data_IF_440829056798
#
_entry.id   IF_440829056798
#
_cell.length_a   1.000
_cell.length_b   1.000
_cell.length_c   1.000
_cell.angle_alpha   90.00
_cell.angle_beta   90.00
_cell.angle_gamma   90.00
#
_symmetry.space_group_name_H-M   'P 1'
#
loop_
_entity.id
_entity.type
_entity.pdbx_description
1 polymer ?
#
# COMPACT_ATOMS: atom_id res chain seq x y z
N UNK A 1 -4.17 17.64 7.51
CA UNK A 1 -2.99 16.28 7.23
C UNK A 1 -3.32 15.57 8.32
N UNK A 2 -3.63 14.32 8.32
CA UNK A 2 -3.82 13.28 9.18
C UNK A 2 -2.48 12.90 9.92
N UNK A 3 -2.54 12.91 11.42
CA UNK A 3 -0.89 12.34 11.91
C UNK A 3 -1.20 11.06 11.78
N UNK A 4 0.05 10.42 12.35
CA UNK A 4 0.44 9.13 12.19
C UNK A 4 -0.48 8.06 12.91
N UNK A 5 -0.85 8.64 14.47
CA UNK A 5 -1.86 8.09 14.84
C UNK A 5 -3.30 7.81 14.46
N UNK A 6 -4.09 9.15 13.85
CA UNK A 6 -5.24 9.05 12.89
C UNK A 6 -5.02 7.86 12.12
N UNK A 7 -3.95 7.60 11.38
CA UNK A 7 -3.96 6.73 10.10
C UNK A 7 -4.02 5.50 10.93
N UNK A 8 -3.62 5.06 11.82
CA UNK A 8 -2.71 3.92 12.35
C UNK A 8 -4.81 3.69 12.70
N UNK A 9 -5.39 4.63 13.96
CA UNK A 9 -6.37 4.34 14.22
C UNK A 9 -7.92 4.18 12.74
N UNK A 10 -7.37 4.87 11.89
CA UNK A 10 -8.31 4.81 10.55
C UNK A 10 -8.01 3.23 10.08
N UNK A 11 -6.95 2.88 9.86
CA UNK A 11 -6.28 1.51 9.39
C UNK A 11 -7.30 0.23 10.00
N UNK A 12 -7.01 0.42 11.60
CA UNK A 12 -8.45 -0.62 12.36
C UNK A 12 -9.92 -0.45 11.85
N UNK A 13 -10.41 0.70 11.49
CA UNK A 13 -11.60 0.93 10.79
C UNK A 13 -11.73 0.10 9.69
N UNK A 14 -10.80 0.66 8.85
CA UNK A 14 -10.88 0.09 7.17
C UNK A 14 -10.76 -1.46 7.24
N UNK A 15 -9.86 -2.10 8.62
CA UNK A 15 -9.70 -3.45 8.50
C UNK A 15 -11.19 -4.48 8.55
N UNK A 16 -12.00 -3.33 9.78
CA UNK A 16 -13.23 -4.24 9.78
C UNK A 16 -13.85 -4.06 8.62
N UNK A 17 -14.04 -3.03 7.63
CA UNK A 17 -14.84 -3.22 6.05
C UNK A 17 -14.61 -4.00 5.18
N UNK A 18 -12.91 -4.10 5.26
CA UNK A 18 -12.50 -4.56 4.19
C UNK A 18 -11.67 -6.17 4.31
N UNK A 19 -12.03 -6.67 5.46
CA UNK A 19 -11.85 -7.81 5.64
C UNK A 19 -12.31 -9.17 5.02
N UNK A 20 -13.69 -9.11 4.93
CA UNK A 20 -14.37 -10.37 4.35
C UNK A 20 -14.24 -10.15 2.62
N UNK A 21 -13.89 -8.66 1.61
CA UNK A 21 -13.41 -8.81 0.54
C UNK A 21 -12.29 -9.04 0.11
N UNK A 22 -10.98 -9.57 0.91
CA UNK A 22 -9.39 -9.43 1.07
C UNK A 22 -8.82 -10.55 1.63
N UNK A 23 -7.58 -11.12 0.90
CA UNK A 23 -7.43 -12.65 1.79
C UNK A 23 -6.23 -11.75 3.11
N UNK A 24 -6.11 -12.48 3.98
CA UNK A 24 -5.15 -12.19 4.75
C UNK A 24 -3.91 -12.71 3.82
N UNK A 25 -2.84 -12.09 3.82
CA UNK A 25 -1.90 -12.61 3.13
C UNK A 25 -1.21 -13.28 4.07
N UNK A 26 -0.14 -14.27 3.60
CA UNK A 26 0.62 -15.17 4.49
C UNK A 26 2.16 -14.31 4.56
N UNK A 27 2.41 -14.39 6.03
CA UNK A 27 3.79 -13.92 6.18
C UNK A 27 4.64 -15.29 6.37
N UNK A 28 5.38 -15.08 5.21
CA UNK A 28 6.39 -16.69 4.95
C UNK A 28 7.95 -16.40 5.80
N UNK A 29 8.88 -17.66 6.35
CA UNK A 29 9.64 -17.50 6.72
C UNK A 29 10.55 -17.64 4.97
N UNK A 30 11.49 -16.80 4.65
CA UNK A 30 12.84 -16.95 3.85
C UNK A 30 13.17 -18.44 4.25
N UNK A 31 13.76 -19.08 2.98
CA UNK A 31 14.08 -20.68 2.90
C UNK A 31 15.55 -20.56 2.93
N UNK A 32 16.36 -18.97 2.02
CA UNK A 32 17.84 -19.20 2.27
C UNK A 32 17.93 -17.92 2.22
N UNK A 33 16.95 -16.66 2.43
CA UNK A 33 17.50 -15.03 2.19
C UNK A 33 17.64 -14.91 3.90
N UNK A 34 18.86 -14.21 4.63
CA UNK A 34 19.03 -13.97 5.88
C UNK A 34 20.28 -15.27 6.40
N UNK A 35 20.39 -16.49 5.93
CA UNK A 35 21.14 -17.37 6.22
C UNK A 35 22.51 -17.03 6.67
N UNK A 36 23.11 -16.58 5.63
CA UNK A 36 24.87 -15.89 5.39
C UNK A 36 25.26 -14.36 6.47
N UNK A 37 24.22 -13.79 6.84
CA UNK A 37 24.17 -12.57 8.21
C UNK A 37 23.39 -12.93 9.43
N UNK A 38 22.89 -13.52 9.60
CA UNK A 38 22.08 -14.74 10.54
C UNK A 38 20.95 -13.30 10.81
N UNK A 39 20.71 -13.25 10.05
CA UNK A 39 19.42 -12.29 9.79
C UNK A 39 18.06 -13.39 9.89
N UNK A 40 17.02 -13.07 10.52
CA UNK A 40 15.69 -13.84 10.73
C UNK A 40 14.59 -13.19 9.59
N UNK A 41 14.41 -13.68 8.18
CA UNK A 41 13.81 -13.05 7.16
C UNK A 41 12.83 -13.51 6.69
N UNK A 42 11.18 -12.28 7.17
CA UNK A 42 9.82 -13.24 7.05
C UNK A 42 9.52 -12.12 5.65
N UNK A 43 8.93 -12.68 4.51
CA UNK A 43 8.01 -12.19 3.72
C UNK A 43 6.65 -11.95 4.17
N UNK A 44 6.32 -10.99 4.06
CA UNK A 44 5.05 -10.11 3.73
C UNK A 44 4.17 -10.49 2.35
N UNK A 45 3.89 -11.26 1.85
CA UNK A 45 3.42 -11.76 1.11
C UNK A 45 2.11 -11.27 0.12
N UNK A 46 1.95 -10.06 0.03
CA UNK A 46 1.25 -9.39 -0.89
C UNK A 46 0.59 -9.52 -2.55
N UNK A 47 2.07 -10.14 -2.75
CA UNK A 47 1.79 -10.84 -4.16
C UNK A 47 1.00 -11.73 -4.36
N UNK A 48 -0.11 -12.09 -3.35
CA UNK A 48 -0.79 -13.24 -3.47
C UNK A 48 -1.98 -12.95 -2.83
N UNK A 49 -2.02 -11.69 -3.07
CA UNK A 49 -3.48 -11.20 -2.37
C UNK A 49 -4.43 -10.96 -4.39
N UNK A 50 -5.71 -10.89 -4.17
CA UNK A 50 -6.75 -11.30 -5.21
C UNK A 50 -6.18 -10.51 -6.39
N UNK A 51 -5.78 -9.61 -6.42
CA UNK A 51 -5.56 -8.31 -7.49
C UNK A 51 -3.91 -8.51 -8.23
N UNK A 52 -3.14 -9.80 -7.65
CA UNK A 52 -1.77 -9.86 -7.26
C UNK A 52 -1.07 -8.93 -6.78
N UNK A 53 -1.50 -7.83 -5.85
CA UNK A 53 -0.78 -6.74 -5.26
C UNK A 53 -1.41 -5.96 -3.90
N UNK A 54 -0.84 -5.42 -3.17
CA UNK A 54 -1.64 -4.87 -1.87
C UNK A 54 -2.49 -4.02 -2.24
N UNK A 55 -3.11 -3.14 -3.81
CA UNK A 55 -3.72 -1.60 -4.21
C UNK A 55 -5.19 -2.41 -3.80
N UNK A 56 -5.50 -3.50 -4.07
CA UNK A 56 -6.80 -3.99 -3.41
C UNK A 56 -7.09 -3.01 -2.23
N UNK A 57 -6.45 -3.62 -1.13
CA UNK A 57 -6.91 -3.23 0.11
C UNK A 57 -7.53 -1.41 0.60
N UNK A 58 -6.39 -0.40 -0.40
CA UNK A 58 -6.60 1.16 -0.08
C UNK A 58 -8.17 1.21 -1.19
N UNK A 59 -7.96 0.58 -1.96
CA UNK A 59 -9.36 0.80 -3.06
C UNK A 59 -10.48 0.45 -2.44
N UNK A 60 -10.67 -0.98 -1.62
CA UNK A 60 -11.46 -1.57 -0.91
C UNK A 60 -11.89 -0.29 0.26
N UNK A 61 -10.77 -0.02 0.74
CA UNK A 61 -11.61 0.71 2.11
C UNK A 61 -11.83 2.41 1.77
N UNK A 62 -11.34 2.86 0.28
CA UNK A 62 -11.91 3.99 0.27
C UNK A 62 -13.64 3.94 -0.58
N UNK A 63 -13.64 2.60 -1.12
CA UNK A 63 -14.73 2.52 -1.93
C UNK A 63 -15.86 2.57 -0.50
N UNK A 64 -15.77 1.10 0.22
CA UNK A 64 -16.57 1.18 1.35
C UNK A 64 -16.98 2.28 2.63
N UNK A 65 -15.76 3.15 2.65
CA UNK A 65 -16.30 4.28 3.29
C UNK A 65 -16.88 5.06 2.30
N UNK A 66 -17.17 4.97 1.49
CA UNK A 66 -18.54 6.41 0.36
C UNK A 66 -19.50 5.73 0.12
N UNK A 67 -20.46 6.54 0.28
CA UNK A 67 -22.01 6.23 -0.33
C UNK A 67 -22.09 5.86 -1.51
N UNK A 68 -23.26 5.84 -2.48
CA UNK A 68 -23.72 5.37 -3.99
C UNK A 68 -22.83 6.86 -4.78
N UNK A 69 -22.39 7.12 -5.83
CA UNK A 69 -21.66 7.71 -6.32
C UNK A 69 -21.00 7.46 -8.00
N UNK A 70 -20.44 7.81 -8.90
CA UNK A 70 -19.31 7.62 -10.13
C UNK A 70 -18.17 7.79 -9.34
N UNK A 71 -17.05 6.88 -9.41
CA UNK A 71 -15.97 6.82 -9.02
C UNK A 71 -15.27 7.01 -10.21
N UNK A 72 -13.94 7.56 -10.29
CA UNK A 72 -13.27 7.60 -11.31
C UNK A 72 -11.91 7.44 -11.11
N UNK A 73 -10.94 6.68 -11.78
CA UNK A 73 -8.99 6.34 -11.44
C UNK A 73 -9.05 6.62 -12.91
N UNK A 74 -7.74 6.35 -12.80
CA UNK A 74 -6.67 6.31 -13.76
C UNK A 74 -5.00 5.52 -13.62
N UNK A 75 -5.22 4.12 -14.02
CA UNK A 75 -4.30 3.38 -13.89
C UNK A 75 -4.56 2.21 -14.92
N UNK A 76 -3.69 2.09 -15.92
CA UNK A 76 -3.26 -0.07 -17.04
C UNK A 76 -3.11 -0.69 -15.45
N UNK A 77 -2.36 -0.59 -14.11
CA UNK A 77 -1.53 -1.63 -13.55
C UNK A 77 -2.40 -1.46 -12.24
N UNK A 78 -1.87 -2.00 -11.12
CA UNK A 78 -1.92 -2.12 -9.71
C UNK A 78 -3.20 -1.81 -9.43
N UNK A 79 -3.53 0.28 -9.61
CA UNK A 79 -4.27 0.34 -8.94
C UNK A 79 -5.50 0.20 -9.80
N UNK A 80 -5.53 -0.04 -11.01
CA UNK A 80 -6.51 0.29 -11.85
C UNK A 80 -7.00 -0.79 -11.44
N UNK A 81 -6.28 -2.58 -11.54
CA UNK A 81 -6.85 -3.68 -11.55
C UNK A 81 -7.37 -3.66 -9.80
N UNK A 82 -6.70 -3.18 -8.74
CA UNK A 82 -6.97 -3.17 -7.40
C UNK A 82 -8.44 -2.49 -7.42
N UNK A 83 -8.94 -1.42 -7.97
CA UNK A 83 -10.17 -0.21 -7.81
C UNK A 83 -11.14 -1.05 -8.62
N UNK A 84 -10.88 -2.16 -10.13
CA UNK A 84 -12.02 -2.60 -10.97
C UNK A 84 -12.50 -3.86 -9.78
N UNK A 85 -11.31 -4.47 -9.46
CA UNK A 85 -11.89 -5.82 -8.21
C UNK A 85 -13.07 -4.92 -6.81
N UNK A 86 -12.37 -4.15 -6.38
CA UNK A 86 -12.94 -3.55 -5.13
C UNK A 86 -14.60 -2.90 -5.78
N UNK A 87 -14.57 -1.94 -6.88
CA UNK A 87 -15.89 -1.54 -7.73
C UNK A 87 -16.85 -2.74 -7.66
N UNK A 88 -16.81 -3.91 -8.35
CA UNK A 88 -17.22 -4.77 -8.51
C UNK A 88 -17.69 -5.45 -7.27
N UNK A 89 -17.09 -5.81 -6.12
CA UNK A 89 -17.19 -6.79 -4.78
C UNK A 89 -18.25 -5.79 -4.73
N UNK A 90 -18.11 -4.42 -4.35
CA UNK A 90 -18.95 -3.55 -3.68
C UNK A 90 -20.16 -2.88 -4.41
N UNK A 91 -20.14 -3.81 -5.40
CA UNK A 91 -21.46 -2.55 -6.78
C UNK A 91 -21.14 -1.64 -6.76
N UNK A 92 -20.06 -0.90 -7.40
CA UNK A 92 -19.94 0.98 -7.60
C UNK A 92 -19.72 0.79 -8.62
N UNK A 93 -20.00 1.77 -8.99
CA UNK A 93 -19.81 2.57 -10.38
C UNK A 93 -18.22 3.45 -10.62
N UNK A 94 -17.53 2.68 -10.99
CA UNK A 94 -16.25 3.16 -11.11
C UNK A 94 -16.18 3.36 -12.83
N UNK A 95 -15.31 4.17 -13.35
CA UNK A 95 -14.46 4.40 -14.56
C UNK A 95 -13.29 4.21 -14.13
N UNK A 96 -12.44 3.96 -15.32
CA UNK A 96 -11.28 3.72 -15.36
C UNK A 96 -10.76 4.68 -16.84
N UNK A 97 -9.89 5.63 -16.50
CA UNK A 97 -8.94 6.49 -17.44
C UNK A 97 -7.77 5.01 -17.66
N UNK A 98 -7.96 5.15 -19.13
CA UNK A 98 -6.32 4.64 -19.64
C UNK A 98 -5.87 5.24 -20.77
N UNK A 99 -4.43 5.18 -21.38
CA UNK A 99 -4.37 6.04 -22.47
C UNK A 99 -4.54 5.07 -23.46
N UNK A 100 -4.65 5.53 -24.70
CA UNK A 100 -5.10 5.48 -26.09
C UNK A 100 -4.34 4.33 -26.86
N UNK A 101 -2.99 4.17 -25.72
CA UNK A 101 -1.52 3.31 -25.81
C UNK A 101 -1.90 2.30 -25.17
N UNK A 102 -2.89 1.97 -24.59
CA UNK A 102 -2.93 0.66 -23.29
C UNK A 102 -2.94 -0.53 -23.79
N UNK A 103 -2.11 -1.72 -23.40
CA UNK A 103 -1.83 -2.84 -24.17
C UNK A 103 -3.06 -3.89 -24.24
N UNK A 104 -3.93 -4.56 -25.00
CA UNK A 104 -5.06 -4.88 -24.87
C UNK A 104 -5.06 -5.81 -23.93
N UNK A 105 -3.96 -6.48 -23.31
CA UNK A 105 -3.80 -7.62 -21.81
C UNK A 105 -4.59 -6.96 -21.01
N UNK A 106 -4.03 -5.43 -20.61
CA UNK A 106 -4.42 -4.76 -19.21
C UNK A 106 -5.72 -4.20 -19.63
N UNK A 107 -5.67 -3.44 -21.00
CA UNK A 107 -7.59 -3.32 -21.03
C UNK A 107 -8.37 -4.37 -21.21
N UNK A 108 -8.48 -5.55 -21.46
CA UNK A 108 -9.22 -6.64 -21.40
C UNK A 108 -9.30 -7.15 -19.61
N UNK A 109 -8.34 -6.86 -18.95
CA UNK A 109 -8.45 -7.14 -17.86
C UNK A 109 -9.05 -6.24 -16.92
N UNK A 110 -8.90 -5.37 -17.01
CA UNK A 110 -9.69 -3.99 -16.13
C UNK A 110 -11.25 -4.50 -16.45
N UNK A 111 -11.66 -4.27 -17.90
CA UNK A 111 -13.18 -4.64 -18.72
C UNK A 111 -13.79 -5.63 -18.16
N UNK A 112 -12.77 -6.85 -17.81
CA UNK A 112 -13.62 -8.43 -17.18
C UNK A 112 -14.16 -8.02 -15.67
N UNK A 113 -13.92 -6.86 -15.00
CA UNK A 113 -15.02 -6.70 -13.84
C UNK A 113 -15.54 -5.96 -14.06
N UNK A 114 -16.30 -5.55 -15.18
CA UNK A 114 -17.43 -4.90 -15.61
C UNK A 114 -17.71 -3.65 -14.94
N UNK A 115 -16.33 -2.58 -15.16
CA UNK A 115 -16.21 -1.28 -14.95
C UNK A 115 -16.16 0.01 -16.55
N UNK A 116 -16.91 0.66 -16.51
CA UNK A 116 -16.63 1.77 -17.83
C UNK A 116 -15.20 1.87 -17.77
N UNK A 117 -14.71 2.34 -18.77
CA UNK A 117 -13.63 2.30 -19.69
C UNK A 117 -13.55 3.95 -20.31
N UNK A 118 -12.52 4.75 -19.77
CA UNK A 118 -12.61 5.87 -20.89
C UNK A 118 -11.02 5.93 -21.63
N UNK A 119 -10.61 5.81 -22.67
CA UNK A 119 -9.41 5.90 -23.54
C UNK A 119 -8.86 7.46 -23.76
N UNK A 120 -8.06 8.23 -23.09
CA UNK A 120 -7.63 9.28 -23.22
C UNK A 120 -6.18 9.54 -23.38
N UNK A 121 -6.14 10.18 -23.91
CA UNK A 121 -4.21 10.55 -23.91
C UNK A 121 -3.31 9.87 -24.66
N UNK A 122 -2.12 10.01 -25.30
CA UNK A 122 -0.97 9.32 -25.37
C UNK A 122 -0.29 8.57 -24.50
N UNK A 123 -0.27 8.60 -23.45
CA UNK A 123 0.86 8.24 -22.08
C UNK A 123 -0.31 8.43 -20.69
N UNK A 124 -0.11 7.52 -20.10
CA UNK A 124 -0.55 7.65 -18.63
C UNK A 124 -0.61 8.70 -17.77
N UNK A 125 0.51 9.53 -17.88
CA UNK A 125 0.23 10.98 -17.28
C UNK A 125 -0.81 11.43 -17.36
N UNK A 126 -1.38 11.91 -18.94
CA UNK A 126 -2.64 12.35 -19.74
C UNK A 126 -3.65 11.89 -19.50
N UNK A 127 -3.93 10.50 -19.34
CA UNK A 127 -4.75 9.54 -19.24
C UNK A 127 -5.34 10.27 -17.54
N UNK A 128 -4.42 10.47 -16.63
CA UNK A 128 -4.84 11.10 -15.24
C UNK A 128 -4.68 12.34 -14.84
N UNK A 129 -4.60 13.21 -15.27
CA UNK A 129 -4.75 14.89 -15.71
C UNK A 129 -6.22 14.90 -16.04
N UNK A 130 -6.66 13.83 -17.01
CA UNK A 130 -8.02 13.58 -17.73
C UNK A 130 -8.97 13.40 -16.57
N UNK A 131 -8.67 11.94 -15.91
CA UNK A 131 -9.30 11.59 -15.22
C UNK A 131 -9.75 12.39 -13.32
N UNK A 132 -8.55 13.57 -13.39
CA UNK A 132 -8.44 14.42 -12.16
C UNK A 132 -9.41 15.71 -12.98
N UNK A 133 -9.15 15.85 -13.69
CA UNK A 133 -10.24 16.88 -14.47
C UNK A 133 -11.83 16.66 -14.27
N UNK A 134 -12.06 15.61 -14.87
CA UNK A 134 -13.10 15.01 -14.63
C UNK A 134 -13.49 14.66 -13.34
N UNK A 135 -13.38 14.68 -12.15
CA UNK A 135 -13.52 14.23 -10.72
C UNK A 135 -13.61 16.18 -10.38
N UNK A 136 -12.33 17.27 -10.26
CA UNK A 136 -12.69 18.06 -10.19
C UNK A 136 -14.38 18.75 -10.90
N UNK A 137 -14.74 18.31 -11.93
CA UNK A 137 -15.95 18.98 -12.21
C UNK A 137 -17.44 18.96 -11.47
N UNK A 138 -17.11 17.92 -10.32
CA UNK A 138 -18.07 16.96 -9.29
C UNK A 138 -18.37 16.02 -10.12
N UNK A 139 -18.66 15.46 -11.08
CA UNK A 139 -18.86 14.25 -12.02
C UNK A 139 -18.91 13.11 -11.37
N UNK A 140 -17.92 12.97 -10.53
CA UNK A 140 -16.90 11.29 -10.26
C UNK A 140 -16.42 11.79 -8.78
N UNK A 141 -16.14 11.25 -7.89
CA UNK A 141 -15.13 11.02 -7.10
C UNK A 141 -14.00 10.46 -7.23
N UNK A 142 -12.97 10.75 -7.57
CA UNK A 142 -11.52 10.22 -7.61
C UNK A 142 -10.83 9.69 -6.33
N UNK A 143 -10.21 7.88 -7.34
CA UNK A 143 -10.27 7.17 -6.10
C UNK A 143 -8.46 7.19 -6.61
N UNK A 144 -7.91 8.07 -5.64
CA UNK A 144 -6.19 8.56 -5.59
C UNK A 144 -5.55 6.38 -5.82
N UNK A 145 -4.05 6.80 -6.27
CA UNK A 145 -3.22 5.73 -6.22
C UNK A 145 -3.05 5.65 -4.63
N UNK A 146 -2.62 6.46 -4.14
CA UNK A 146 -2.09 6.73 -3.03
C UNK A 146 -2.50 7.90 -1.66
N UNK A 147 -2.85 9.31 -2.38
CA UNK A 147 -2.74 10.25 -1.89
C UNK A 147 -4.48 10.51 -1.45
N UNK A 148 -4.65 9.69 -0.60
CA UNK A 148 -5.95 9.75 0.12
C UNK A 148 -5.87 9.04 1.60
N UNK A 149 -6.51 9.85 2.78
CA UNK A 149 -6.56 9.08 4.08
C UNK A 149 -6.90 7.86 3.97
N UNK A 150 -8.52 7.17 3.54
CA UNK A 150 -8.87 5.87 2.86
C UNK A 150 -8.06 5.00 2.11
N UNK A 151 -7.40 5.68 1.61
CA UNK A 151 -6.48 4.90 0.49
C UNK A 151 -5.38 3.90 1.72
N UNK A 152 -4.19 5.10 2.39
CA UNK A 152 -3.72 4.91 3.22
C UNK A 152 -4.08 4.05 4.26
N UNK A 153 -5.16 4.22 5.21
CA UNK A 153 -5.35 3.51 6.15
C UNK A 153 -6.08 1.91 5.31
N UNK A 154 -6.49 1.88 4.58
CA UNK A 154 -6.77 0.36 4.04
C UNK A 154 -5.25 -0.33 3.50
N UNK A 155 -3.93 0.52 3.61
CA UNK A 155 -2.61 -0.25 3.05
C UNK A 155 -2.24 -0.88 4.49
N UNK A 156 -2.11 0.13 4.87
CA UNK A 156 -2.36 0.07 7.13
C UNK A 156 -2.73 -1.08 7.45
N UNK A 157 -3.78 -1.65 6.82
CA UNK A 157 -4.09 -2.86 7.15
C UNK A 157 -3.78 -4.32 7.70
N UNK A 158 -2.03 -3.93 6.63
CA UNK A 158 -1.07 -4.97 6.63
C UNK A 158 -0.65 -5.19 7.72
N UNK A 159 -0.24 -3.91 8.27
CA UNK A 159 0.28 -3.66 9.96
C UNK A 159 0.16 -4.29 10.65
N UNK A 160 -1.37 -4.06 10.98
CA UNK A 160 -2.36 -4.46 11.77
C UNK A 160 -2.27 -6.55 11.61
N UNK A 161 -2.33 -6.96 10.30
CA UNK A 161 -2.14 -8.20 10.08
C UNK A 161 -0.78 -9.06 10.49
N UNK A 162 0.53 -7.80 10.21
CA UNK A 162 2.43 -8.15 10.93
C UNK A 162 2.23 -8.59 12.08
N UNK A 163 1.40 -7.46 13.12
CA UNK A 163 1.09 -7.45 14.37
C UNK A 163 0.79 -8.83 14.94
N UNK A 164 -0.60 -9.56 14.42
CA UNK A 164 -0.94 -10.78 14.61
C UNK A 164 -0.05 -11.92 14.48
N UNK A 165 0.59 -11.54 13.24
CA UNK A 165 1.43 -12.87 13.00
C UNK A 165 2.92 -13.20 12.91
N UNK A 166 3.45 -12.30 13.65
CA UNK A 166 4.68 -11.74 14.29
C UNK A 166 4.44 -11.46 15.79
N UNK A 167 5.47 -12.13 16.76
CA UNK A 167 5.56 -11.91 18.36
C UNK A 167 6.49 -10.61 17.87
N UNK A 168 7.64 -10.84 17.46
CA UNK A 168 8.72 -9.51 17.31
C UNK A 168 8.84 -9.32 15.92
N UNK A 169 9.06 -7.93 15.49
CA UNK A 169 9.56 -7.42 14.16
C UNK A 169 10.43 -6.52 14.53
N UNK A 170 12.05 -6.49 14.24
CA UNK A 170 12.66 -5.47 14.48
C UNK A 170 13.15 -4.41 13.42
N UNK A 171 12.44 -4.76 11.92
CA UNK A 171 12.99 -3.84 10.94
C UNK A 171 11.41 -4.65 9.80
N UNK A 172 11.29 -3.68 9.26
CA UNK A 172 10.10 -3.79 7.51
C UNK A 172 11.01 -2.96 6.72
N UNK A 173 10.81 -3.79 5.87
CA UNK A 173 11.39 -3.31 3.86
C UNK A 173 9.89 -2.73 3.56
N UNK A 174 9.93 -1.41 2.80
CA UNK A 174 8.65 -0.98 1.85
C UNK A 174 9.16 -0.57 0.83
N UNK A 175 8.87 -1.23 -0.96
CA UNK A 175 9.50 -0.29 -1.68
C UNK A 175 8.23 1.14 -1.51
N UNK A 176 9.16 2.12 -1.89
CA UNK A 176 8.66 4.01 -2.55
C UNK A 176 8.17 4.42 -3.50
N UNK A 177 7.10 3.98 -4.16
CA UNK A 177 6.18 4.88 -4.63
C UNK A 177 5.68 6.58 -4.31
N UNK A 178 4.07 6.64 -4.31
CA UNK A 178 3.65 7.84 -3.93
C UNK A 178 3.44 7.71 -2.67
N UNK A 179 3.94 6.72 -1.67
CA UNK A 179 3.78 6.67 -0.47
C UNK A 179 2.96 6.10 0.68
N UNK A 180 1.88 5.38 -0.39
CA UNK A 180 0.40 5.60 0.72
C UNK A 180 1.02 4.08 1.24
N UNK A 181 1.43 2.98 0.92
CA UNK A 181 2.07 1.96 1.39
C UNK A 181 2.48 1.96 2.73
N UNK A 182 4.21 3.03 2.55
CA UNK A 182 4.93 2.72 3.81
C UNK A 182 4.14 4.03 4.41
N UNK A 183 3.56 4.67 4.26
CA UNK A 183 2.23 5.60 5.33
C UNK A 183 1.84 4.70 6.19
N UNK A 184 0.95 4.04 5.29
CA UNK A 184 -0.54 3.01 6.28
C UNK A 184 0.47 1.90 7.13
N UNK A 185 0.95 1.49 6.50
CA UNK A 185 1.76 0.29 7.58
C UNK A 185 2.68 1.00 8.59
N UNK A 186 3.58 1.72 8.13
CA UNK A 186 4.50 2.40 9.12
C UNK A 186 3.62 3.39 10.23
N UNK A 187 2.47 4.03 9.82
CA UNK A 187 1.45 4.29 10.95
C UNK A 187 0.70 3.36 12.09
N UNK A 188 0.21 2.44 11.72
CA UNK A 188 0.30 1.51 12.59
C UNK A 188 1.34 0.86 13.08
N UNK A 189 2.40 -0.04 12.25
CA UNK A 189 3.80 -0.18 13.45
C UNK A 189 4.20 0.75 14.51
N UNK A 190 4.05 1.80 14.06
CA UNK A 190 5.06 3.07 14.97
C UNK A 190 4.04 2.83 16.28
N UNK A 191 2.79 3.20 15.78
CA UNK A 191 1.70 3.17 17.02
C UNK A 191 1.86 2.35 17.62
N UNK A 192 1.93 1.23 17.12
CA UNK A 192 2.22 0.08 18.34
C UNK A 192 3.62 -0.46 18.78
N UNK A 193 4.62 -0.07 18.13
CA UNK A 193 5.80 0.08 19.03
C UNK A 193 6.81 1.23 17.66
N UNK A 194 7.27 1.91 18.41
CA UNK A 194 8.62 3.22 17.72
C UNK A 194 9.61 2.61 17.58
N UNK A 195 9.90 1.74 18.10
CA UNK A 195 11.38 1.29 18.20
C UNK A 195 11.49 0.12 17.07
N UNK A 196 10.11 -0.18 16.19
CA UNK A 196 10.21 -1.30 15.03
C UNK A 196 10.91 -0.05 13.73
N UNK A 197 12.10 -0.37 13.27
CA UNK A 197 12.96 0.29 12.18
C UNK A 197 11.86 -0.23 10.84
N UNK A 198 11.30 1.46 10.37
CA UNK A 198 10.38 1.06 8.60
C UNK A 198 11.64 1.78 7.67
N UNK A 199 12.34 0.85 7.09
CA UNK A 199 13.12 1.09 5.91
C UNK A 199 12.08 1.36 4.72
N UNK A 200 12.37 2.59 4.25
CA UNK A 200 11.66 2.86 3.09
C UNK A 200 12.81 2.58 1.74
N UNK A 201 12.48 1.65 0.53
CA UNK A 201 13.46 1.41 -0.19
C UNK A 201 12.77 2.51 -1.60
N UNK A 202 13.84 3.02 -2.28
CA UNK A 202 13.62 3.89 -3.57
C UNK A 202 14.29 3.44 -4.54
N UNK A 203 13.63 3.13 -6.04
CA UNK A 203 14.56 2.87 -7.01
C UNK A 203 15.22 4.26 -7.45
N UNK A 204 16.71 4.45 -8.19
CA UNK A 204 17.07 5.61 -8.22
C UNK A 204 16.30 6.28 -9.69
N UNK A 205 16.15 5.40 -10.55
CA UNK A 205 15.48 6.35 -11.54
C UNK A 205 13.97 6.44 -11.03
N UNK A 206 13.39 6.92 -9.91
CA UNK A 206 12.29 6.83 -9.63
C UNK A 206 11.74 7.26 -8.08
N UNK A 207 12.52 8.33 -7.60
CA UNK A 207 12.40 8.69 -6.16
C UNK A 207 12.23 9.92 -5.74
N UNK A 208 11.14 10.55 -6.30
CA UNK A 208 9.55 11.62 -6.00
C UNK A 208 10.22 11.90 -4.87
N UNK A 209 9.60 10.77 -3.77
CA UNK A 209 8.92 10.50 -2.24
C UNK A 209 10.43 11.11 -1.61
N UNK A 210 11.41 9.92 -2.02
CA UNK A 210 12.75 10.06 -0.98
C UNK A 210 13.26 11.41 -1.43
N UNK A 211 13.64 11.88 -2.11
CA UNK A 211 14.02 13.41 -2.95
C UNK A 211 13.29 14.57 -2.21
N UNK A 212 11.92 14.18 -1.79
CA UNK A 212 10.66 15.25 -1.23
C UNK A 212 10.64 15.16 0.35
N UNK A 213 10.87 14.17 0.75
CA UNK A 213 11.34 13.80 1.92
C UNK A 213 12.85 14.55 2.54
N UNK A 214 14.08 14.40 1.92
CA UNK A 214 14.96 15.02 2.26
C UNK A 214 15.05 16.33 1.99
N UNK A 215 13.99 16.98 1.21
CA UNK A 215 14.39 18.51 1.30
C UNK A 215 13.25 18.63 1.99
N UNK A 216 12.18 18.17 2.61
CA UNK A 216 10.84 18.82 3.43
C UNK A 216 9.90 19.30 2.70
N UNK A 217 10.00 19.59 1.58
CA UNK A 217 8.68 19.79 0.53
C UNK A 217 8.87 18.67 -0.58
N UNK A 218 7.37 19.09 -1.45
CA UNK A 218 7.22 17.89 -2.27
C UNK A 218 8.44 18.48 -3.61
N UNK A 219 9.41 18.02 -4.29
CA UNK A 219 9.99 18.37 -5.56
C UNK A 219 9.91 17.88 -6.63
N UNK A 220 9.89 18.15 -7.79
CA UNK A 220 10.04 17.61 -9.21
C UNK A 220 11.24 16.80 -9.55
N UNK A 221 11.20 15.55 -10.13
CA UNK A 221 12.40 15.09 -9.90
C UNK A 221 12.50 14.23 -11.13
N UNK A 222 13.75 14.02 -12.01
CA UNK A 222 13.78 13.40 -13.37
C UNK A 222 13.19 11.73 -13.25
N UNK A 223 12.61 11.19 -13.76
CA UNK A 223 12.22 9.73 -13.75
C UNK A 223 12.80 9.10 -15.12
N UNK A 224 13.39 7.85 -14.81
CA UNK A 224 14.24 7.50 -16.18
C UNK A 224 13.17 5.75 -15.74
N UNK A 225 13.51 5.63 -17.09
CA UNK A 225 12.92 4.02 -17.41
C UNK A 225 13.36 2.95 -15.77
N UNK A 226 12.76 1.79 -14.94
CA UNK A 226 13.20 1.16 -14.35
C UNK A 226 11.97 -0.02 -14.36
N UNK A 227 12.45 -1.04 -13.97
CA UNK A 227 12.18 -2.38 -13.88
C UNK A 227 11.00 -2.13 -13.13
N UNK A 228 10.81 -1.49 -11.71
CA UNK A 228 10.59 -1.49 -10.77
C UNK A 228 8.87 -0.48 -11.11
N UNK A 229 8.21 -0.55 -12.42
CA UNK A 229 6.60 0.02 -12.54
C UNK A 229 6.11 0.63 -11.71
N UNK A 230 5.54 -0.11 -10.44
CA UNK A 230 4.83 0.30 -10.01
C UNK A 230 5.42 1.19 -8.55
N UNK A 231 5.96 1.69 -8.87
CA UNK A 231 6.73 2.66 -8.07
C UNK A 231 7.18 4.00 -8.71
N UNK A 232 7.45 3.84 -10.18
CA UNK A 232 7.51 4.82 -10.76
C UNK A 232 6.64 5.99 -10.93
N UNK A 233 7.14 7.15 -11.21
CA UNK A 233 6.20 8.20 -11.19
C UNK A 233 6.30 9.63 -10.20
N UNK A 234 6.14 10.96 -10.19
CA UNK A 234 6.27 11.92 -9.32
C UNK A 234 4.76 11.60 -8.27
N UNK A 235 5.00 12.76 -7.21
CA UNK A 235 4.18 12.99 -6.25
C UNK A 235 2.87 13.76 -6.45
N UNK A 236 2.14 13.78 -5.67
CA UNK A 236 1.06 15.24 -6.08
C UNK A 236 1.70 16.23 -5.16
N UNK A 237 1.70 17.49 -5.38
CA UNK A 237 2.22 18.79 -4.59
C UNK A 237 1.47 18.77 -3.38
N UNK A 238 0.31 18.80 -3.05
CA UNK A 238 -0.46 18.54 -2.13
C UNK A 238 -0.53 17.19 -1.05
N UNK A 239 0.38 16.02 -1.63
CA UNK A 239 0.08 14.95 -1.47
C UNK A 239 0.24 14.68 0.63
N UNK A 240 -0.56 14.07 0.87
CA UNK A 240 -0.72 13.84 2.89
C UNK A 240 0.35 12.47 2.59
N UNK A 241 1.21 12.01 1.78
CA UNK A 241 1.97 11.06 1.79
C UNK A 241 3.53 11.10 2.40
N UNK A 242 3.78 12.34 2.17
CA UNK A 242 4.82 13.49 2.34
C UNK A 242 5.17 13.30 4.10
N UNK A 243 4.41 14.72 4.83
CA UNK A 243 4.00 14.24 5.81
C UNK A 243 4.28 12.80 6.99
N UNK A 244 3.43 11.63 6.43
CA UNK A 244 3.02 10.54 6.79
C UNK A 244 4.35 9.86 7.01
N UNK A 245 4.82 9.96 5.49
CA UNK A 245 6.30 8.93 5.22
C UNK A 245 7.47 10.00 5.87
N UNK A 246 7.87 10.64 6.11
CA UNK A 246 8.76 11.45 7.02
C UNK A 246 8.71 10.88 8.07
N UNK A 247 7.09 10.77 8.97
CA UNK A 247 7.01 10.82 10.46
C UNK A 247 7.19 9.24 10.83
N UNK A 248 7.02 8.27 9.63
CA UNK A 248 7.20 6.61 9.53
C UNK A 248 8.69 6.22 9.70
N UNK A 249 9.41 6.79 8.72
CA UNK A 249 10.27 6.03 7.74
C UNK A 249 11.79 6.29 8.82
N UNK A 250 12.65 5.46 8.61
CA UNK A 250 13.99 5.48 9.84
C UNK A 250 15.06 6.09 8.78
N UNK A 251 14.84 5.53 8.10
CA UNK A 251 16.02 5.11 7.26
C UNK A 251 15.98 5.12 5.37
N UNK A 252 16.04 6.03 4.52
CA UNK A 252 15.40 5.48 2.99
C UNK A 252 16.71 4.61 2.51
N UNK A 253 16.65 3.94 1.79
CA UNK A 253 18.15 3.15 1.26
C UNK A 253 17.22 3.02 -0.55
N UNK A 254 18.34 3.58 -1.04
CA UNK A 254 18.51 3.90 -2.94
C UNK A 254 18.72 2.57 -3.40
N UNK A 255 18.46 2.04 -4.34
CA UNK A 255 18.98 0.91 -4.98
C UNK A 255 18.47 0.99 -6.60
N UNK A 256 19.58 0.05 -7.31
CA UNK A 256 19.59 0.56 -8.90
C UNK A 256 18.79 -0.24 -9.43
N UNK A 257 18.66 -0.73 -10.78
CA UNK A 257 18.42 -1.59 -11.65
C UNK A 257 18.85 -2.72 -11.60
N UNK A 258 20.09 -3.07 -11.53
CA UNK A 258 20.84 -4.45 -11.11
C UNK A 258 20.62 -4.99 -9.95
N UNK A 259 20.47 -4.56 -8.54
CA UNK A 259 19.96 -4.30 -7.32
C UNK A 259 18.66 -5.22 -7.23
N UNK A 260 17.70 -4.49 -8.23
CA UNK A 260 16.12 -5.01 -8.25
C UNK A 260 16.00 -6.55 -9.22
N UNK A 261 16.73 -6.10 -10.28
CA UNK A 261 16.77 -7.39 -10.80
C UNK A 261 17.33 -8.36 -10.36
N UNK A 262 18.87 -8.20 -9.50
CA UNK A 262 18.79 -9.19 -8.52
C UNK A 262 18.20 -9.96 -7.40
N UNK A 263 17.16 -9.19 -6.91
CA UNK A 263 16.34 -9.25 -6.03
C UNK A 263 15.31 -9.93 -6.53
N UNK A 264 15.03 -9.75 -7.80
CA UNK A 264 13.89 -10.62 -8.50
C UNK A 264 14.89 -11.95 -8.53
N UNK A 265 15.31 -12.24 -9.29
CA UNK A 265 16.15 -13.74 -9.64
C UNK A 265 16.22 -14.10 -7.85
N UNK A 266 16.67 -13.62 -7.12
CA UNK A 266 16.73 -14.14 -5.61
C UNK A 266 15.78 -14.78 -5.30
N UNK A 267 14.29 -14.15 -5.09
CA UNK A 267 13.17 -14.45 -5.23
C UNK A 267 12.52 -15.94 -5.88
N UNK A 268 12.93 -15.64 -7.31
CA UNK A 268 12.43 -16.57 -7.88
C UNK A 268 12.83 -17.93 -7.96
N UNK A 269 14.29 -17.61 -7.57
CA UNK A 269 15.50 -19.37 -7.56
C UNK A 269 15.60 -19.92 -6.68
N UNK A 270 15.26 -19.05 -5.28
CA UNK A 270 16.02 -19.51 -4.24
C UNK A 270 15.02 -19.35 -2.99
N UNK A 271 13.86 -18.66 -3.14
CA UNK A 271 12.55 -18.78 -2.41
C UNK A 271 11.31 -19.00 -3.45
N UNK A 272 11.20 -19.47 -4.86
CA UNK A 272 10.03 -19.94 -5.23
C UNK A 272 9.04 -18.95 -5.58
N UNK A 273 9.31 -17.56 -5.35
CA UNK A 273 8.37 -16.68 -5.37
C UNK A 273 8.45 -15.72 -6.44
N UNK A 274 7.76 -15.84 -7.31
CA UNK A 274 7.21 -14.77 -8.69
C UNK A 274 6.86 -13.11 -8.20
N UNK A 275 7.62 -12.33 -8.15
CA UNK A 275 7.20 -11.18 -8.07
C UNK A 275 7.41 -10.22 -9.07
N UNK A 276 7.17 -8.63 -9.16
CA UNK A 276 7.11 -7.42 -9.74
C UNK A 276 8.70 -6.97 -9.37
N UNK A 277 8.99 -5.86 -10.19
CA UNK A 277 10.63 -5.69 -9.84
C UNK A 277 10.48 -4.24 -8.51
N UNK A 278 9.09 -3.55 -8.24
CA UNK A 278 8.75 -3.00 -6.69
C UNK A 278 8.86 -3.85 -5.89
N UNK A 279 8.30 -5.06 -6.20
CA UNK A 279 7.95 -6.21 -4.80
C UNK A 279 10.05 -6.53 -4.47
N UNK A 280 10.41 -6.56 -5.44
CA UNK A 280 11.87 -7.10 -5.66
C UNK A 280 12.98 -6.20 -4.83
N UNK A 281 12.44 -4.54 -4.90
CA UNK A 281 13.25 -3.48 -4.25
C UNK A 281 13.22 -3.51 -2.98
N UNK A 282 12.07 -3.82 -2.49
CA UNK A 282 12.31 -3.88 -1.09
C UNK A 282 13.20 -4.98 -0.39
N UNK A 283 13.54 -6.07 -1.21
CA UNK A 283 14.42 -6.94 -0.89
C UNK A 283 15.90 -6.31 -1.23
N UNK A 284 15.73 -6.00 -2.40
CA UNK A 284 17.42 -5.04 -2.74
C UNK A 284 17.65 -3.85 -1.59
N UNK A 285 16.75 -3.44 -1.04
CA UNK A 285 17.06 -2.60 0.13
C UNK A 285 17.76 -3.30 1.35
N UNK A 286 16.76 -4.53 1.66
CA UNK A 286 17.59 -5.48 2.58
C UNK A 286 18.42 -5.81 2.39
N UNK A 287 18.97 -6.35 1.23
CA UNK A 287 20.25 -7.13 0.70
C UNK A 287 22.03 -6.02 0.65
N UNK A 288 21.13 -4.73 0.89
CA UNK A 288 22.04 -3.76 1.22
C UNK A 288 22.53 -3.78 2.99
N UNK A 289 22.06 -3.93 3.31
CA UNK A 289 22.20 -3.63 4.70
C UNK A 289 21.92 -5.07 6.09
N UNK A 290 21.79 -6.19 5.17
CA UNK A 290 21.90 -7.29 6.03
C UNK A 290 22.62 -7.76 7.08
N UNK A 291 23.80 -7.56 6.63
CA UNK A 291 25.12 -8.00 7.64
C UNK A 291 25.11 -6.69 8.78
N UNK A 292 24.40 -5.60 8.88
CA UNK A 292 24.23 -4.98 9.93
C UNK A 292 23.20 -5.42 11.11
N UNK A 293 22.10 -6.28 10.75
CA UNK A 293 20.98 -6.88 10.86
C UNK A 293 20.69 -8.38 11.52
N UNK A 294 22.02 -8.84 11.73
CA UNK A 294 22.21 -10.05 12.48
C UNK A 294 21.80 -10.63 14.02
N UNK A 295 20.87 -11.35 14.24
CA UNK A 295 20.00 -11.77 15.18
C UNK A 295 18.71 -11.02 15.03
N UNK A 296 18.26 -9.69 14.11
CA UNK A 296 17.32 -9.57 14.13
C UNK A 296 16.05 -9.82 13.35
N UNK A 297 14.50 -9.85 13.71
CA UNK A 297 14.08 -9.94 12.83
C UNK A 297 13.44 -8.79 11.73
N UNK A 298 13.83 -8.78 10.41
CA UNK A 298 13.00 -8.19 9.42
C UNK A 298 12.03 -8.75 8.34
N UNK A 299 10.95 -7.89 8.04
CA UNK A 299 10.30 -8.25 7.28
C UNK A 299 10.32 -7.86 5.77
N UNK A 300 10.11 -8.47 4.77
CA UNK A 300 10.42 -7.64 3.50
C UNK A 300 8.73 -7.63 2.89
N UNK A 301 8.15 -6.52 2.84
CA UNK A 301 6.85 -6.52 1.83
C UNK A 301 7.02 -6.79 0.57
N UNK A 302 7.03 -7.78 0.09
CA UNK A 302 6.37 -7.94 -1.16
C UNK A 302 5.29 -7.70 -2.19
N UNK A 303 5.32 -7.03 -2.41
CA UNK A 303 3.91 -5.31 -2.55
C UNK A 303 2.79 -6.19 -4.14
N UNK A 304 3.71 -6.88 -4.73
CA UNK A 304 2.68 -7.36 -5.92
C UNK A 304 3.76 -8.20 -7.15
N UNK A 305 2.86 -9.01 -7.94
CA UNK A 305 4.03 -9.75 -8.57
C UNK A 305 2.84 -9.48 -10.31
N UNK A 306 2.60 -8.49 -10.34
CA UNK A 306 2.02 -7.72 -12.00
C UNK A 306 2.93 -7.58 -12.84
N UNK A 307 3.98 -8.34 -12.99
CA UNK A 307 5.14 -7.93 -14.33
C UNK A 307 4.58 -8.23 -15.09
N UNK A 308 5.29 -7.68 -16.46
CA UNK A 308 5.44 -7.65 -17.85
C UNK A 308 5.62 -9.06 -18.12
N UNK A 309 4.63 -9.94 -18.63
CA UNK A 309 4.97 -11.54 -19.51
C UNK A 309 6.45 -10.76 -20.54
N UNK A 310 6.17 -10.02 -21.00
CA UNK A 310 7.52 -9.38 -22.14
C UNK A 310 8.74 -9.47 -21.51
N UNK A 311 8.99 -9.33 -20.22
CA UNK A 311 10.20 -9.66 -19.66
C UNK A 311 10.79 -10.67 -19.52
N UNK A 312 9.99 -12.30 -19.85
CA UNK A 312 10.43 -13.07 -19.56
C UNK A 312 10.33 -14.01 -21.44
N UNK A 313 10.05 -12.94 -22.38
CA UNK A 313 9.90 -13.52 -23.74
C UNK A 313 11.17 -13.52 -24.34
N UNK A 314 12.28 -12.68 -23.65
CA UNK A 314 13.73 -12.92 -24.47
C UNK A 314 14.01 -14.33 -24.37
N UNK A 315 14.69 -14.85 -25.67
CA UNK A 315 14.70 -16.28 -25.96
C UNK A 315 16.29 -16.07 -24.85
N UNK A 316 16.16 -17.20 -24.11
CA UNK A 316 17.37 -17.24 -22.96
C UNK A 316 18.00 -17.97 -24.65
N UNK A 317 19.09 -17.38 -24.82
CA UNK A 317 20.71 -17.58 -25.87
C UNK A 317 20.55 -19.19 -24.94
N UNK A 318 19.68 -20.16 -25.48
CA UNK A 318 19.84 -21.36 -25.70
C UNK A 318 20.94 -21.58 -26.67
N UNK A 319 22.03 -22.24 -26.47
CA UNK A 319 22.76 -22.87 -27.54
C UNK A 319 22.00 -22.92 -28.84
N UNK A 320 21.94 -22.63 -29.74
CA UNK A 320 21.48 -23.70 -30.67
C UNK A 320 21.87 -25.25 -30.84
N UNK A 321 20.49 -25.72 -31.33
CA UNK A 321 20.98 -27.15 -31.41
C UNK A 321 21.91 -27.63 -31.91
N UNK A 322 22.91 -27.83 -32.01
CA UNK A 322 24.50 -28.31 -31.89
C UNK A 322 24.38 -29.62 -31.16
N UNK A 323 24.20 -30.91 -31.78
CA UNK A 323 24.39 -32.06 -30.71
C UNK A 323 26.09 -31.91 -30.09
N UNK A 324 25.58 -32.19 -28.86
CA UNK A 324 27.07 -32.34 -28.45
C UNK A 324 27.64 -33.72 -28.98
N UNK A 325 29.04 -33.65 -29.21
CA UNK A 325 30.01 -34.52 -29.12
C UNK A 325 29.38 -36.30 -28.76
N UNK A 326 28.58 -36.35 -27.63
CA UNK A 326 28.24 -37.32 -27.06
C UNK A 326 26.49 -38.26 -28.23
N UNK A 327 25.75 -37.42 -29.22
CA UNK A 327 25.29 -37.89 -29.59
C UNK A 327 23.46 -38.44 -28.85
N UNK A 328 23.67 -37.59 -27.96
CA UNK A 328 22.14 -37.45 -26.93
C UNK A 328 21.46 -36.31 -27.32
N UNK A 329 20.09 -36.26 -27.75
CA UNK A 329 19.00 -35.42 -27.77
C UNK A 329 18.42 -34.86 -26.43
N UNK A 330 18.18 -33.68 -26.73
CA UNK A 330 17.17 -33.52 -25.34
C UNK A 330 15.98 -34.45 -25.08
N UNK A 331 15.69 -34.75 -23.79
CA UNK A 331 14.22 -35.52 -23.77
C UNK A 331 12.55 -35.05 -24.50
N UNK A 332 12.72 -33.54 -24.38
CA UNK A 332 11.94 -32.73 -24.53
C UNK A 332 11.31 -32.31 -25.93
N UNK A 333 11.77 -33.09 -26.51
CA UNK A 333 11.36 -32.73 -28.27
C UNK A 333 10.78 -34.10 -28.38
N UNK A 334 9.33 -33.97 -29.09
CA UNK A 334 7.98 -34.79 -29.79
C UNK A 334 7.52 -35.76 -28.13
N UNK A 335 6.30 -34.17 -27.91
CA UNK A 335 5.17 -35.28 -27.56
C UNK A 335 4.12 -34.24 -27.75
N UNK A 336 3.86 -34.80 -29.14
CA UNK A 336 2.58 -34.05 -29.45
C UNK A 336 1.07 -34.68 -28.49
N UNK A 337 0.32 -33.62 -27.84
CA UNK A 337 -0.61 -34.23 -27.06
C UNK A 337 -1.59 -35.12 -27.97
N UNK A 338 -2.37 -36.14 -27.56
CA UNK A 338 -3.04 -37.16 -28.64
C UNK A 338 -4.58 -36.46 -28.70
N UNK A 339 -4.92 -36.39 -30.05
CA UNK A 339 -6.19 -35.33 -30.38
C UNK A 339 -7.15 -36.66 -29.95
N UNK A 340 -7.98 -36.47 -28.82
CA UNK A 340 -8.81 -36.68 -28.72
C UNK A 340 -10.21 -36.55 -29.54
N UNK A 341 -10.49 -37.64 -30.25
CA UNK A 341 -11.64 -37.89 -31.76
C UNK A 341 -12.67 -38.50 -30.79
N UNK A 342 -13.81 -37.87 -30.44
CA UNK A 342 -15.26 -38.48 -29.93
C UNK A 342 -15.40 -39.65 -30.61
N UNK A 343 -15.92 -41.12 -30.36
CA UNK A 343 -15.92 -42.32 -30.17
C UNK A 343 -17.17 -42.21 -29.52
N UNK A 344 -18.25 -42.18 -30.17
CA UNK A 344 -19.69 -42.59 -29.18
C UNK A 344 -20.10 -44.08 -29.41
N UNK A 345 -20.28 -44.29 -27.80
CA UNK A 345 -21.40 -45.34 -27.74
C UNK A 345 -21.79 -45.27 -26.73
N UNK A 346 -23.71 -44.86 -27.03
CA UNK A 346 -24.74 -44.55 -26.08
C UNK A 346 -25.23 -46.27 -25.67
N UNK A 347 -25.25 -46.44 -24.39
CA UNK A 347 -26.12 -47.71 -23.92
C UNK A 347 -26.11 -47.47 -21.76
N UNK A 348 -27.09 -47.37 -21.82
CA UNK A 348 -27.87 -46.19 -20.44
C UNK A 348 -27.20 -47.17 -19.40
N UNK A 349 -26.93 -46.19 -18.20
CA UNK A 349 -26.59 -46.57 -16.85
C UNK A 349 -28.24 -46.60 -16.21
N UNK A 350 -28.48 -47.39 -15.45
CA UNK A 350 -29.55 -47.49 -14.63
C UNK A 350 -29.86 -47.33 -13.35
N UNK A 351 -30.86 -46.42 -13.03
CA UNK A 351 -31.31 -45.33 -11.59
C UNK A 351 -30.29 -46.05 -10.55
N UNK A 352 -30.63 -44.69 -9.81
CA UNK A 352 -30.52 -44.70 -7.77
C UNK A 352 -29.70 -45.49 -7.37
N UNK A 353 -28.14 -45.41 -6.86
CA UNK A 353 -28.01 -45.38 -5.20
C UNK A 353 -27.91 -43.56 -4.37
N UNK A 354 -28.60 -43.36 -4.17
CA UNK A 354 -28.55 -42.37 -2.76
C UNK A 354 -27.67 -42.99 -2.09
N UNK A 355 -26.69 -42.24 -1.91
CA UNK A 355 -25.60 -42.07 -0.93
C UNK A 355 -26.23 -40.98 0.63
N UNK A 356 -27.25 -41.78 1.47
CA UNK A 356 -27.66 -41.73 2.73
C UNK A 356 -25.76 -41.51 3.81
N UNK A 357 -26.01 -40.23 4.21
CA UNK A 357 -24.90 -39.98 5.02
C UNK A 357 -25.26 -40.52 6.55
N UNK A 358 -25.35 -41.73 7.35
CA UNK A 358 -25.97 -41.29 8.09
C UNK A 358 -25.48 -40.42 9.13
N UNK A 359 -26.45 -39.19 9.67
CA UNK A 359 -25.34 -38.65 11.10
C UNK A 359 -26.38 -39.43 12.31
N UNK A 360 -24.96 -39.95 13.00
CA UNK A 360 -25.09 -41.16 14.16
C UNK A 360 -25.05 -39.28 15.47
N UNK A 361 -26.10 -39.09 15.84
CA UNK A 361 -26.38 -38.43 17.15
C UNK A 361 -25.58 -39.18 17.99
N UNK A 362 -24.63 -38.82 19.38
CA UNK A 362 -24.14 -38.82 20.58
C UNK A 362 -23.90 -37.66 20.87
N UNK A 363 -24.80 -37.53 21.69
CA UNK A 363 -24.97 -36.57 22.82
C UNK A 363 -23.42 -36.95 23.91
N UNK A 364 -23.22 -36.27 24.86
CA UNK A 364 -22.26 -35.85 25.95
C UNK A 364 -20.89 -35.65 25.17
N UNK A 365 -21.01 -34.15 25.41
CA UNK A 365 -19.63 -32.98 26.14
C UNK A 365 -19.89 -32.03 26.16
N UNK A 366 -21.40 -31.80 27.68
CA UNK A 366 -21.48 -30.13 27.60
C UNK A 366 -21.85 -30.58 29.02
N UNK A 367 -20.33 -30.57 29.78
CA UNK A 367 -19.75 -30.12 31.35
C UNK A 367 -18.60 -30.48 31.66
N UNK A 368 -17.25 -29.19 31.12
CA UNK A 368 -16.41 -28.07 31.62
C UNK A 368 -16.15 -27.47 31.58
N UNK A 369 -17.10 -26.41 31.95
CA UNK A 369 -17.07 -24.76 31.86
C UNK A 369 -17.63 -24.22 33.10
N UNK A 370 -18.12 -24.87 34.03
CA UNK A 370 -18.70 -24.05 35.21
C UNK A 370 -18.04 -24.91 36.47
N UNK A 371 -16.52 -24.01 36.18
CA UNK A 371 -16.19 -24.53 38.12
C UNK A 371 -14.52 -23.57 37.28
N UNK A 372 -14.92 -22.20 37.16
CA UNK A 372 -13.77 -21.79 37.38
C UNK A 372 -14.36 -20.04 37.27
N UNK A 373 -14.98 -19.67 38.28
CA UNK A 373 -15.35 -17.79 38.31
C UNK A 373 -16.43 -18.45 39.69
N UNK A 374 -15.84 -18.27 40.94
CA UNK A 374 -16.45 -18.41 41.83
C UNK A 374 -15.17 -18.93 42.89
N UNK A 375 -14.08 -17.72 43.16
CA UNK A 375 -13.09 -17.73 43.98
C UNK A 375 -12.14 -16.41 43.62
N UNK A 376 -13.21 -15.58 43.74
CA UNK A 376 -12.02 -14.30 43.92
C UNK A 376 -13.58 -13.13 44.89
N UNK A 377 -13.91 -13.11 45.44
CA UNK A 377 -15.12 -12.42 46.39
C UNK A 377 -14.66 -12.61 47.59
N UNK A 378 -14.19 -12.73 48.74
CA UNK A 378 -14.25 -13.04 50.03
C UNK A 378 -12.76 -12.73 51.01
N UNK A 379 -12.36 -11.42 50.56
CA UNK A 379 -11.15 -10.71 51.79
C UNK A 379 -11.21 -9.36 52.40
N UNK A 380 -12.31 -9.14 52.67
CA UNK A 380 -11.81 -7.85 53.58
C UNK A 380 -12.54 -8.01 54.59
N UNK A 381 -11.53 -7.64 55.72
CA UNK A 381 -12.10 -7.37 57.13
C UNK A 381 -12.09 -8.94 58.05
N UNK A 382 -10.80 -8.76 58.90
CA UNK A 382 -10.77 -8.24 60.24
C UNK A 382 -9.49 -8.59 61.33
N UNK A 383 -8.94 -8.07 62.36
CA UNK A 383 -7.95 -8.53 63.17
C UNK A 383 -6.68 -8.13 62.98
N UNK A 384 -6.12 -6.55 63.46
CA UNK A 384 -6.33 -6.14 64.33
C UNK A 384 -4.73 -6.50 65.42
N UNK A 385 -3.96 -5.34 66.01
CA UNK A 385 -2.88 -5.65 67.09
C UNK A 385 -2.04 -7.12 67.24
N UNK A 386 -0.91 -7.00 67.72
CA UNK A 386 0.36 -5.71 68.05
C UNK A 386 1.09 -5.69 67.66
N UNK A 387 2.23 -4.29 68.23
CA UNK A 387 3.65 -3.89 68.74
C UNK A 387 4.72 -3.08 68.04
N UNK A 388 4.57 -1.83 68.32
CA UNK A 388 5.96 -0.77 68.81
C UNK A 388 7.15 -0.61 68.17
N UNK A 389 7.49 0.37 68.02
CA UNK A 389 8.61 0.79 67.81
C UNK A 389 8.73 2.24 67.10
N UNK A 390 9.23 3.22 68.20
CA UNK A 390 9.87 4.33 67.94
C UNK A 390 10.56 5.14 66.34
N UNK A 391 10.49 6.69 66.09
CA UNK A 391 10.26 7.25 66.85
C UNK A 391 10.23 8.77 65.80
N UNK A 392 9.86 9.42 66.53
CA UNK A 392 10.18 10.92 66.34
C UNK A 392 10.60 11.60 64.85
N UNK A 393 10.51 12.29 64.06
CA UNK A 393 10.33 13.65 64.62
C UNK A 393 9.60 15.19 63.58
N UNK A 394 8.90 16.21 64.70
CA UNK A 394 7.64 16.78 63.74
C UNK A 394 8.10 18.07 63.13
N UNK A 395 7.52 18.66 62.17
CA UNK A 395 7.23 20.05 62.11
C UNK A 395 6.40 20.88 61.69
N UNK A 396 5.20 21.35 62.26
CA UNK A 396 4.11 21.99 62.03
C UNK A 396 4.09 23.09 60.95
N UNK A 397 3.49 23.75 60.30
CA UNK A 397 2.61 25.06 60.49
C UNK A 397 1.31 25.06 59.04
N UNK A 398 0.56 24.42 59.26
CA UNK A 398 -0.78 25.88 59.51
C UNK A 398 -0.36 27.46 59.22
N UNK A 399 -1.33 27.66 57.76
CA UNK A 399 -2.64 28.58 58.48
C UNK A 399 -3.10 28.81 57.10
N UNK A 400 -4.46 28.65 56.98
CA UNK A 400 -5.93 29.19 56.61
C UNK A 400 -5.96 30.41 55.91
N UNK A 401 -6.78 31.03 55.16
CA UNK A 401 -8.24 30.75 54.94
C UNK A 401 -8.89 31.57 54.37
N UNK A 402 -9.82 31.62 53.30
CA UNK A 402 -11.07 32.75 53.24
C UNK A 402 -10.56 33.31 51.85
N UNK A 403 -11.67 33.93 51.12
CA UNK A 403 -12.91 34.18 50.71
C UNK A 403 -12.97 34.39 49.72
N UNK A 404 -14.02 33.85 48.08
CA UNK A 404 -15.48 34.46 47.94
C UNK A 404 -15.54 35.39 47.63
N UNK A 405 -15.98 35.10 46.43
CA UNK A 405 -17.67 36.03 45.76
C UNK A 405 -17.61 37.04 44.86
N UNK A 406 -18.52 36.69 43.65
CA UNK A 406 -19.21 37.49 42.39
C UNK A 406 -18.62 38.74 42.51
N UNK A 407 -18.72 39.22 40.84
CA UNK A 407 -20.09 39.83 40.01
C UNK A 407 -19.95 39.75 38.79
N UNK A 408 -21.67 39.80 38.33
CA UNK A 408 -21.70 39.67 36.81
C UNK A 408 -21.93 40.91 36.24
N UNK A 409 -21.95 40.97 34.72
CA UNK A 409 -22.83 41.81 33.74
C UNK A 409 -22.75 43.21 33.35
N UNK A 410 -22.78 42.98 31.76
CA UNK A 410 -23.37 44.26 30.99
C UNK A 410 -22.60 45.10 30.31
N UNK A 411 -22.82 44.46 28.65
CA UNK A 411 -22.99 45.45 27.59
C UNK A 411 -22.80 46.56 27.16
N UNK A 412 -22.55 46.62 25.90
CA UNK A 412 -23.53 47.16 24.83
C UNK A 412 -22.79 47.41 23.65
N UNK A 413 -23.48 47.73 22.65
CA UNK A 413 -23.36 48.00 20.79
C UNK A 413 -22.54 48.98 20.93
N UNK A 414 -22.21 49.05 19.72
CA UNK A 414 -22.45 50.77 18.54
C UNK A 414 -21.55 50.16 17.05
N UNK A 415 -22.45 50.14 16.49
CA UNK A 415 -22.14 50.49 14.72
C UNK A 415 -21.31 51.76 14.38
N UNK A 416 -20.82 52.23 13.57
CA UNK A 416 -21.30 52.82 12.37
C UNK A 416 -19.84 52.71 11.52
N UNK A 417 -20.69 53.27 10.10
CA UNK A 417 -19.94 53.24 8.63
C UNK A 417 -19.54 54.58 8.36
N UNK A 418 -18.98 54.48 7.46
CA UNK A 418 -18.35 55.66 6.33
C UNK A 418 -17.35 55.07 5.38
N UNK A 419 -18.20 55.60 4.03
CA UNK A 419 -17.75 55.63 2.53
C UNK A 419 -16.76 56.93 1.90
N UNK A 420 -16.27 56.66 0.91
CA UNK A 420 -15.57 57.81 -0.22
C UNK A 420 -14.33 58.35 0.18
N UNK A 421 -13.55 58.42 -0.89
CA UNK A 421 -13.97 58.96 -2.24
C UNK A 421 -12.75 58.71 -3.16
N UNK A 422 -12.90 58.29 -4.49
CA UNK A 422 -11.92 58.62 -5.91
C UNK A 422 -11.02 59.46 -5.90
N UNK A 423 -9.76 59.15 -6.66
CA UNK A 423 -10.15 59.67 -8.34
C UNK A 423 -8.67 59.20 -9.11
N UNK A 424 -9.10 58.24 -10.24
CA UNK A 424 -8.72 58.66 -11.42
C UNK A 424 -6.87 59.05 -11.46
N UNK A 425 -6.62 58.43 -12.56
CA UNK A 425 -6.34 58.89 -14.38
C UNK A 425 -6.18 58.01 -15.08
N UNK A 426 -6.29 58.39 -16.29
CA UNK A 426 -5.96 57.64 -17.63
C UNK A 426 -5.15 58.24 -18.23
N UNK A 427 -3.93 57.16 -19.28
CA UNK A 427 -4.02 57.59 -20.50
C UNK A 427 -3.16 56.70 -21.11
N UNK A 428 -2.96 56.38 -22.25
CA UNK A 428 -2.96 56.43 -23.62
C UNK A 428 -1.98 56.72 -24.19
N UNK A 429 -0.90 55.89 -24.97
CA UNK A 429 -0.51 55.86 -26.53
C UNK A 429 -0.16 54.56 -27.27
N UNK A 430 -0.17 54.03 -27.74
CA UNK A 430 -0.20 53.98 -29.45
C UNK A 430 0.80 54.18 -29.82
N UNK A 431 1.40 53.47 -31.18
CA UNK A 431 1.81 53.48 -32.25
C UNK A 431 3.51 53.63 -32.21
N UNK A 432 4.37 52.96 -33.92
CA UNK A 432 4.26 51.78 -34.22
C UNK A 432 6.02 51.40 -34.63
N UNK A 433 5.72 51.08 -36.14
CA UNK A 433 7.13 50.83 -37.08
C UNK A 433 8.45 50.42 -36.71
N UNK A 434 8.86 49.58 -37.93
CA UNK A 434 9.60 48.75 -38.32
C UNK A 434 11.27 49.37 -38.63
N UNK A 435 12.23 48.12 -39.04
CA UNK A 435 13.31 48.49 -39.86
C UNK A 435 14.49 48.11 -38.89
N UNK A 436 15.44 47.01 -39.10
CA UNK A 436 16.00 46.87 -40.35
C UNK A 436 17.21 45.89 -40.45
N UNK A 437 18.41 45.51 -41.23
CA UNK A 437 19.09 44.78 -41.17
C UNK A 437 19.63 43.18 -40.68
N UNK A 438 19.70 42.29 -41.68
CA UNK A 438 20.62 41.98 -43.11
C UNK A 438 21.87 41.83 -41.84
N UNK A 439 22.57 40.18 -41.94
CA UNK A 439 22.98 39.56 -43.07
C UNK A 439 23.58 38.32 -43.22
N UNK A 440 23.39 37.29 -44.00
CA UNK A 440 24.27 36.47 -44.56
C UNK A 440 25.38 35.58 -43.46
N UNK A 441 25.45 34.60 -43.64
CA UNK A 441 26.23 33.98 -44.72
C UNK A 441 26.05 32.17 -44.81
N UNK A 442 26.47 31.21 -45.80
CA UNK A 442 25.84 30.61 -46.18
C UNK A 442 27.29 29.02 -45.80
N UNK A 443 26.88 27.85 -45.65
CA UNK A 443 27.70 26.60 -46.49
C UNK A 443 27.38 25.13 -46.16
N UNK A 444 26.87 24.48 -47.80
CA UNK A 444 26.92 23.59 -47.86
C UNK A 444 26.58 22.31 -47.22
#
# INVERSE_FOLDING_TARGET
MPTLYESAAASVQARERIRPHIYQTPLIPAKKIGQNCSAKVLFKAENFQLTGSFKVRGAMSKMSAQGQGRLITASSGNHGIGSALAAQSLSKNLTVVLPETVIPAKLNKIKSYGVDVILHGAETGLAEQHAQKLASSGAYTYISPYNDPYIVAGQGTIGLELLEQCNHIDNIFISMGGGGLISGVGSVLKAFNPHIKVYGVSAIHSKALATSMAAGHVVETEHLPTIAEAVAGGIDEDTITLGLASAVVDEVIECDEAEIKEGMKMLASSESMIVEGAAALALAGFNKIAQKLSGQTSVVLLCGANYDQDVFKQPANMPSDAPDETGRTSPWSEVSPPVMTPSGSSSPIDEEKEFTLEVSETAEVESNVHKATENEEENEHQGEIDGVGEADDKVDDKVDDKTDDKTEDKTEDKTEDKTDDKTDDKTDDKTDDKTDDKTDDKTD
#
